data_IF_330177784631
#
_entry.id   IF_330177784631
#
_cell.length_a   1.000
_cell.length_b   1.000
_cell.length_c   1.000
_cell.angle_alpha   90.00
_cell.angle_beta   90.00
_cell.angle_gamma   90.00
#
_symmetry.space_group_name_H-M   'P 1'
#
loop_
_entity.id
_entity.type
_entity.pdbx_description
1 polymer ?
#
# COMPACT_ATOMS: atom_id res chain seq x y z
N UNK A 1 -14.21 74.75 -1.41
CA UNK A 1 -14.67 73.21 -0.75
C UNK A 1 -14.51 72.29 -1.44
N UNK A 2 -13.20 71.47 -1.05
CA UNK A 2 -12.60 70.95 -0.99
C UNK A 2 -13.56 68.86 0.03
N UNK A 3 -13.71 68.66 -1.00
CA UNK A 3 -14.54 67.38 -0.37
C UNK A 3 -13.39 66.18 -0.41
N UNK A 4 -12.92 65.90 0.82
CA UNK A 4 -11.99 64.72 1.25
C UNK A 4 -12.49 63.28 1.02
N UNK A 5 -12.40 62.40 0.01
CA UNK A 5 -12.66 61.06 -0.08
C UNK A 5 -12.01 59.74 1.59
N UNK A 6 -12.98 59.20 1.42
CA UNK A 6 -11.58 58.52 2.65
C UNK A 6 -11.47 57.16 1.82
N UNK A 7 -10.16 56.79 1.86
CA UNK A 7 -9.53 55.59 1.25
C UNK A 7 -9.83 54.41 2.24
N UNK A 8 -10.47 53.57 1.70
CA UNK A 8 -10.59 52.34 2.27
C UNK A 8 -9.53 51.27 2.36
N UNK A 9 -8.41 51.25 3.69
CA UNK A 9 -7.68 50.12 3.26
C UNK A 9 -8.53 48.63 3.56
N UNK A 10 -7.98 48.05 2.42
CA UNK A 10 -8.57 46.82 2.43
C UNK A 10 -7.48 45.69 3.30
N UNK A 11 -7.69 45.82 4.55
CA UNK A 11 -7.64 44.19 5.29
C UNK A 11 -7.47 42.96 4.48
N UNK A 12 -6.10 43.12 3.85
CA UNK A 12 -6.07 40.94 2.97
C UNK A 12 -5.46 40.19 4.32
N UNK A 13 -6.85 40.01 4.78
CA UNK A 13 -6.52 38.65 5.62
C UNK A 13 -6.11 37.36 5.25
N UNK A 14 -4.65 37.37 4.95
CA UNK A 14 -3.69 35.74 4.76
C UNK A 14 -3.91 34.92 5.87
N UNK A 15 -5.34 34.46 5.24
CA UNK A 15 -5.03 32.74 5.97
C UNK A 15 -4.19 31.87 5.56
N UNK A 16 -3.19 31.49 6.50
CA UNK A 16 -2.46 30.80 6.50
C UNK A 16 -3.11 29.38 6.68
N UNK A 17 -3.57 28.79 6.05
CA UNK A 17 -3.85 27.29 5.68
C UNK A 17 -2.75 26.73 6.45
N UNK A 18 -2.70 26.43 7.50
CA UNK A 18 -1.54 25.07 7.95
C UNK A 18 -2.30 23.99 7.00
N UNK A 19 -0.68 23.49 5.92
CA UNK A 19 -0.89 22.37 6.00
C UNK A 19 -1.25 20.95 6.71
N UNK A 20 -2.13 20.56 6.91
CA UNK A 20 -2.22 19.21 7.33
C UNK A 20 -0.91 18.59 6.78
N UNK A 21 -0.15 17.69 7.68
CA UNK A 21 0.57 16.33 7.13
C UNK A 21 -0.28 15.23 6.56
N UNK A 22 0.45 14.62 5.02
CA UNK A 22 -0.33 13.87 4.49
C UNK A 22 -0.54 12.36 5.30
N UNK A 23 -1.58 12.15 5.37
CA UNK A 23 -1.67 10.89 6.49
C UNK A 23 -1.21 9.34 5.83
N UNK A 24 -0.21 8.78 5.52
CA UNK A 24 -0.13 7.43 5.24
C UNK A 24 -1.63 6.94 5.37
N UNK A 25 -1.75 5.98 3.95
CA UNK A 25 -2.80 5.21 3.98
C UNK A 25 -1.78 3.89 4.89
N UNK A 26 -2.43 4.02 6.45
CA UNK A 26 -1.61 2.26 6.79
C UNK A 26 -3.14 2.08 6.42
N UNK A 27 -2.55 0.80 5.36
CA UNK A 27 -3.45 0.05 5.06
C UNK A 27 -3.97 -1.19 6.34
N UNK A 28 -5.13 -0.70 6.72
CA UNK A 28 -5.62 -1.48 7.70
C UNK A 28 -6.29 -3.22 7.32
N UNK A 29 -5.79 -3.30 8.55
CA UNK A 29 -5.74 -5.16 8.25
C UNK A 29 -7.40 -5.86 7.74
N UNK A 30 -8.24 -5.24 8.07
CA UNK A 30 -9.49 -5.67 7.18
C UNK A 30 -9.42 -5.00 5.65
N UNK A 31 -8.28 -4.99 5.28
CA UNK A 31 -8.83 -4.57 3.35
C UNK A 31 -7.98 -5.82 2.99
N UNK A 32 -6.63 -6.37 3.64
CA UNK A 32 -6.33 -7.84 3.88
C UNK A 32 -7.55 -9.14 3.72
N UNK A 33 -8.15 -8.51 5.50
CA UNK A 33 -8.98 -10.09 5.34
C UNK A 33 -10.48 -9.87 4.15
N UNK A 34 -10.72 -8.55 4.16
CA UNK A 34 -11.98 -8.04 2.26
C UNK A 34 -11.61 -8.60 1.53
N UNK A 35 -10.53 -8.37 0.63
CA UNK A 35 -9.78 -9.10 0.00
C UNK A 35 -9.46 -10.95 -0.35
N UNK A 36 -9.03 -11.37 0.97
CA UNK A 36 -9.13 -12.43 1.47
C UNK A 36 -10.47 -13.40 1.46
N UNK A 37 -11.71 -12.84 1.83
CA UNK A 37 -12.85 -13.07 1.94
C UNK A 37 -13.34 -12.93 -0.03
N UNK A 38 -13.05 -12.47 -0.67
CA UNK A 38 -13.24 -12.19 -2.36
C UNK A 38 -12.50 -13.02 -2.60
N UNK A 39 -11.41 -13.44 -2.63
CA UNK A 39 -10.40 -15.08 -3.22
C UNK A 39 -11.15 -16.23 -2.61
N UNK A 40 -11.78 -15.78 -1.26
CA UNK A 40 -12.34 -17.04 -0.80
C UNK A 40 -13.61 -17.69 -1.26
N UNK A 41 -14.38 -16.81 -1.58
CA UNK A 41 -15.74 -16.92 -2.37
C UNK A 41 -15.94 -16.37 -3.82
N UNK A 42 -14.86 -16.06 -4.70
CA UNK A 42 -14.71 -15.69 -5.79
C UNK A 42 -15.97 -14.31 -6.03
N UNK A 43 -15.80 -13.77 -5.32
CA UNK A 43 -16.60 -12.56 -5.34
C UNK A 43 -15.87 -11.33 -6.51
N UNK A 44 -16.26 -10.98 -7.90
CA UNK A 44 -15.29 -10.36 -8.78
C UNK A 44 -14.19 -10.76 -9.05
N UNK A 45 -13.68 -11.63 -8.42
CA UNK A 45 -12.35 -12.56 -8.62
C UNK A 45 -12.50 -13.88 -8.92
N UNK A 46 -11.17 -14.35 -9.45
CA UNK A 46 -11.25 -15.93 -9.79
C UNK A 46 -11.31 -16.24 -8.19
N UNK A 47 -11.91 -17.29 -7.89
CA UNK A 47 -11.76 -18.17 -6.68
C UNK A 47 -10.26 -18.66 -6.32
N UNK A 48 -10.08 -18.33 -5.06
CA UNK A 48 -8.33 -18.83 -4.73
C UNK A 48 -8.09 -19.13 -3.45
N UNK A 49 -8.04 -19.98 -2.82
CA UNK A 49 -8.27 -20.60 -1.49
C UNK A 49 -6.52 -20.07 -1.19
N UNK A 50 -5.71 -20.58 -2.05
CA UNK A 50 -4.19 -20.44 -1.61
C UNK A 50 -4.03 -18.76 -1.21
N UNK A 51 -4.86 -18.09 -2.27
CA UNK A 51 -4.53 -16.77 -1.55
C UNK A 51 -5.30 -15.92 -1.09
N UNK A 52 -6.55 -16.18 -0.64
CA UNK A 52 -7.54 -16.20 0.59
C UNK A 52 -6.69 -16.77 1.81
N UNK A 53 -6.21 -17.63 1.69
CA UNK A 53 -5.04 -18.22 2.93
C UNK A 53 -4.14 -17.04 2.96
N UNK A 54 -3.27 -16.48 2.50
CA UNK A 54 -2.32 -16.18 2.63
C UNK A 54 -2.75 -14.61 2.71
N UNK A 55 -3.84 -13.70 2.57
CA UNK A 55 -4.07 -12.92 2.26
C UNK A 55 -5.18 -12.52 4.23
N UNK A 56 -5.52 -13.64 4.74
CA UNK A 56 -5.94 -13.85 6.15
C UNK A 56 -4.40 -14.37 7.24
N UNK A 57 -3.88 -14.52 6.83
CA UNK A 57 -2.05 -14.30 7.34
C UNK A 57 -1.80 -12.69 7.54
N UNK A 58 -1.90 -12.17 7.05
CA UNK A 58 -1.72 -11.05 6.81
C UNK A 58 -2.00 -10.10 7.31
N UNK A 59 -3.59 -9.99 7.12
CA UNK A 59 -4.62 -9.79 8.24
C UNK A 59 -4.42 -9.94 9.55
N UNK A 60 -4.18 -11.32 9.88
CA UNK A 60 -4.27 -11.77 11.68
C UNK A 60 -2.93 -11.26 11.82
N UNK A 61 -1.65 -11.14 11.15
CA UNK A 61 -0.53 -10.73 11.76
C UNK A 61 -0.39 -9.21 12.07
N UNK A 62 -1.40 -8.34 11.31
CA UNK A 62 -1.41 -6.98 11.91
C UNK A 62 -2.87 -6.87 12.90
N UNK A 63 -3.48 -7.74 13.31
CA UNK A 63 -3.97 -7.31 14.58
C UNK A 63 -5.65 -7.96 14.37
N UNK A 64 -6.18 -8.47 12.65
CA UNK A 64 -7.05 -8.67 12.83
C UNK A 64 -8.01 -9.89 13.32
N UNK A 65 -8.72 -9.59 14.18
CA UNK A 65 -9.26 -10.80 15.34
C UNK A 65 -10.04 -11.53 14.46
N UNK A 66 -10.91 -11.41 12.97
CA UNK A 66 -11.77 -12.01 12.06
C UNK A 66 -10.97 -13.09 11.37
N UNK A 67 -9.93 -12.37 11.03
CA UNK A 67 -8.81 -12.75 10.16
C UNK A 67 -8.16 -14.45 10.44
N UNK A 68 -7.81 -13.88 11.98
CA UNK A 68 -7.00 -14.81 12.43
C UNK A 68 -8.25 -16.06 12.99
N UNK A 69 -9.48 -15.72 13.41
CA UNK A 69 -10.59 -16.69 13.63
C UNK A 69 -10.74 -17.51 12.27
N UNK A 70 -10.91 -17.00 11.06
CA UNK A 70 -11.10 -17.82 9.56
C UNK A 70 -9.80 -18.84 9.50
N UNK A 71 -8.54 -18.52 10.05
CA UNK A 71 -7.31 -18.98 9.88
C UNK A 71 -7.78 -20.44 10.98
N UNK A 72 -8.30 -20.27 11.88
CA UNK A 72 -8.54 -21.34 13.34
C UNK A 72 -9.28 -22.04 12.45
N UNK A 73 -10.22 -21.89 11.93
CA UNK A 73 -11.48 -22.41 11.07
C UNK A 73 -10.89 -23.30 9.60
N UNK A 74 -10.20 -22.77 9.54
CA UNK A 74 -9.49 -23.48 8.43
C UNK A 74 -8.78 -24.55 9.05
N UNK A 75 -7.68 -24.54 9.97
CA UNK A 75 -7.02 -25.25 10.37
C UNK A 75 -8.39 -26.28 11.34
N UNK A 76 -9.02 -25.95 11.85
CA UNK A 76 -9.98 -26.74 12.83
C UNK A 76 -10.70 -27.89 11.45
N UNK A 77 -10.90 -27.31 10.20
CA UNK A 77 -11.80 -28.64 9.30
C UNK A 77 -11.17 -29.07 8.10
N UNK A 78 -9.82 -28.93 8.19
CA UNK A 78 -8.93 -29.24 6.92
C UNK A 78 -9.13 -28.71 5.55
N UNK A 79 -9.34 -27.51 5.08
CA UNK A 79 -9.55 -26.61 3.85
C UNK A 79 -8.60 -27.21 3.28
N UNK A 80 -8.53 -26.93 1.65
CA UNK A 80 -8.17 -27.52 0.31
C UNK A 80 -6.60 -26.64 0.87
N UNK A 81 -5.86 -25.88 1.18
CA UNK A 81 -4.49 -25.66 1.21
C UNK A 81 -4.10 -25.50 2.70
N UNK A 82 -4.72 -26.28 3.67
CA UNK A 82 -4.20 -26.87 5.29
C UNK A 82 -4.75 -27.97 5.26
N UNK A 83 -3.96 -28.91 5.95
CA UNK A 83 -4.34 -30.10 6.48
C UNK A 83 -5.41 -29.45 8.07
N UNK A 84 -6.07 -30.93 8.25
CA UNK A 84 -6.61 -30.48 9.86
C UNK A 84 -5.50 -30.52 10.99
N UNK A 85 -5.34 -29.60 11.61
CA UNK A 85 -4.37 -29.56 12.72
C UNK A 85 -4.89 -28.69 13.97
N UNK A 86 -5.39 -29.41 14.79
CA UNK A 86 -6.52 -28.71 16.33
C UNK A 86 -5.48 -27.83 17.34
N UNK A 87 -4.14 -28.38 16.91
CA UNK A 87 -3.20 -27.52 17.82
C UNK A 87 -2.60 -25.97 17.07
N UNK A 88 -2.63 -26.12 16.26
CA UNK A 88 -2.89 -24.77 15.12
C UNK A 88 -3.69 -24.00 15.24
N UNK A 89 -5.02 -24.70 15.02
CA UNK A 89 -6.33 -23.89 15.13
C UNK A 89 -6.88 -23.41 16.44
N UNK A 90 -6.52 -23.76 17.66
CA UNK A 90 -6.29 -23.57 18.88
C UNK A 90 -5.54 -22.25 18.97
N UNK A 91 -4.40 -22.24 18.78
CA UNK A 91 -3.21 -21.30 18.68
C UNK A 91 -3.79 -19.69 17.40
N UNK A 92 -4.58 -20.20 16.75
CA UNK A 92 -5.09 -18.96 15.83
C UNK A 92 -6.18 -18.62 17.11
N UNK A 93 -7.08 -19.58 16.98
CA UNK A 93 -8.32 -18.78 18.12
C UNK A 93 -7.99 -18.11 19.53
N UNK A 94 -6.55 -18.62 19.54
CA UNK A 94 -6.25 -17.95 21.07
C UNK A 94 -5.79 -16.85 20.86
N UNK A 95 -5.36 -16.19 19.42
CA UNK A 95 -4.86 -15.36 19.02
C UNK A 95 -6.10 -14.29 18.51
N UNK A 96 -6.79 -14.87 17.76
CA UNK A 96 -8.33 -13.67 17.79
C UNK A 96 -8.99 -13.68 18.99
N UNK A 97 -9.06 -14.16 20.19
CA UNK A 97 -9.99 -13.91 21.45
C UNK A 97 -9.00 -12.64 22.06
N UNK A 98 -7.64 -12.44 22.15
CA UNK A 98 -6.95 -11.60 22.39
C UNK A 98 -6.59 -10.50 22.12
N UNK A 99 -6.83 -10.38 20.79
CA UNK A 99 -7.09 -9.47 19.96
C UNK A 99 -9.44 -8.86 19.23
N UNK A 100 -9.65 -9.85 20.05
CA UNK A 100 -10.76 -9.07 20.62
C UNK A 100 -11.91 -9.75 19.84
N UNK A 101 -12.22 -10.74 19.40
CA UNK A 101 -13.23 -11.82 19.36
C UNK A 101 -13.75 -12.80 19.89
N UNK A 102 -14.74 -12.45 20.36
CA UNK A 102 -15.50 -12.90 21.44
C UNK A 102 -15.85 -14.57 21.02
N UNK A 103 -16.39 -14.92 19.85
CA UNK A 103 -16.53 -16.11 19.33
C UNK A 103 -15.91 -17.28 19.40
N UNK A 104 -14.10 -16.96 19.25
CA UNK A 104 -13.48 -17.16 19.28
C UNK A 104 -12.86 -18.64 20.70
N UNK A 105 -13.29 -17.67 21.43
CA UNK A 105 -14.36 -18.71 22.82
C UNK A 105 -14.49 -19.65 22.60
N UNK A 106 -15.44 -19.67 22.17
CA UNK A 106 -16.16 -21.20 22.07
C UNK A 106 -15.76 -21.96 21.21
N UNK A 107 -14.78 -21.86 20.15
CA UNK A 107 -14.09 -22.67 19.33
C UNK A 107 -12.67 -23.34 20.38
N UNK A 108 -12.55 -22.32 21.34
CA UNK A 108 -11.59 -22.90 22.37
C UNK A 108 -12.16 -24.06 23.04
N UNK A 109 -13.25 -24.05 23.52
CA UNK A 109 -14.00 -24.68 24.59
C UNK A 109 -14.00 -26.11 23.61
N UNK A 110 -14.18 -25.97 22.35
CA UNK A 110 -14.41 -27.49 21.46
C UNK A 110 -13.02 -27.76 21.80
N UNK A 111 -11.66 -27.30 21.48
CA UNK A 111 -10.62 -27.56 21.65
C UNK A 111 -9.73 -28.05 22.85
N UNK A 112 -10.40 -28.16 24.07
CA UNK A 112 -9.82 -28.41 25.01
C UNK A 112 -9.01 -29.35 25.03
N UNK A 113 -8.14 -29.18 26.14
CA UNK A 113 -7.20 -30.33 25.77
C UNK A 113 -5.53 -29.90 24.93
N UNK A 114 -5.99 -29.21 23.43
CA UNK A 114 -4.70 -28.98 22.36
C UNK A 114 -4.06 -27.95 22.94
N UNK A 115 -2.91 -27.94 23.28
CA UNK A 115 -1.66 -26.73 23.45
C UNK A 115 -1.41 -26.10 22.12
N UNK A 116 -2.20 -25.11 22.15
CA UNK A 116 -1.45 -23.79 20.55
C UNK A 116 -0.42 -24.28 20.30
N UNK A 117 -0.35 -24.45 19.17
CA UNK A 117 1.07 -24.43 18.34
C UNK A 117 0.95 -23.08 17.23
N UNK A 118 2.57 -22.63 16.60
CA UNK A 118 2.98 -21.51 15.98
C UNK A 118 2.07 -22.47 14.44
N UNK A 119 1.65 -21.39 13.53
CA UNK A 119 1.60 -21.87 11.81
C UNK A 119 3.02 -21.96 11.31
N UNK A 120 3.29 -22.56 11.16
CA UNK A 120 4.41 -22.72 9.96
C UNK A 120 3.83 -22.40 8.75
N UNK A 121 2.91 -22.38 8.05
CA UNK A 121 2.29 -22.10 6.75
C UNK A 121 2.15 -20.39 6.63
N UNK A 122 1.83 -20.19 7.79
CA UNK A 122 1.84 -18.49 7.84
C UNK A 122 3.18 -17.85 7.62
N UNK A 123 3.33 -16.95 6.63
CA UNK A 123 4.73 -16.29 6.70
C UNK A 123 4.57 -15.65 8.21
N UNK A 124 5.86 -15.73 8.88
CA UNK A 124 5.70 -15.87 10.39
C UNK A 124 6.86 -13.55 10.15
N UNK A 125 7.23 -13.53 9.26
CA UNK A 125 8.12 -12.31 9.21
C UNK A 125 7.45 -11.16 7.97
N UNK A 126 6.42 -10.51 8.06
CA UNK A 126 6.42 -9.36 7.09
C UNK A 126 8.13 -8.28 6.98
N UNK A 127 8.83 -9.18 7.63
CA UNK A 127 10.23 -8.27 7.89
C UNK A 127 11.38 -9.00 6.34
N UNK A 128 11.38 -9.77 5.96
CA UNK A 128 11.88 -10.66 4.97
C UNK A 128 10.36 -11.16 3.98
N UNK A 129 9.25 -10.69 3.43
CA UNK A 129 8.58 -11.59 2.30
C UNK A 129 9.00 -12.02 1.10
N UNK A 130 8.47 -13.16 1.16
CA UNK A 130 9.32 -13.88 -0.22
C UNK A 130 8.47 -13.15 -1.49
N UNK A 131 9.11 -13.46 -3.14
CA UNK A 131 8.61 -12.90 -4.03
C UNK A 131 7.14 -13.02 -4.67
N UNK A 132 6.55 -14.24 -3.91
CA UNK A 132 4.81 -14.54 -4.42
C UNK A 132 4.20 -13.50 -3.45
N UNK A 133 4.60 -12.99 -2.14
CA UNK A 133 4.15 -12.49 -1.00
C UNK A 133 4.04 -10.77 -1.51
N UNK A 134 4.99 -10.49 -1.79
CA UNK A 134 5.18 -9.12 -2.43
C UNK A 134 4.59 -8.93 -3.57
N UNK A 135 4.55 -9.72 -4.64
CA UNK A 135 3.29 -9.81 -5.61
C UNK A 135 2.22 -9.97 -5.60
N UNK A 136 1.11 -10.21 -4.23
CA UNK A 136 0.25 -10.58 -3.97
C UNK A 136 -0.52 -9.20 -3.58
N UNK A 137 0.76 -8.65 -2.12
CA UNK A 137 0.53 -7.09 -1.97
C UNK A 137 0.30 -5.80 -3.23
N UNK A 138 1.26 -6.83 -4.12
CA UNK A 138 1.48 -5.58 -5.64
C UNK A 138 -0.13 -5.68 -6.00
N UNK A 139 -0.43 -6.59 -6.28
CA UNK A 139 -2.04 -7.30 -7.19
C UNK A 139 -3.11 -6.61 -5.85
N UNK A 140 -3.37 -6.47 -4.87
CA UNK A 140 -4.00 -5.81 -4.49
C UNK A 140 -3.95 -4.43 -4.46
N UNK A 141 -2.65 -3.97 -4.14
CA UNK A 141 -2.51 -2.60 -4.12
C UNK A 141 -2.68 -1.75 -5.26
N UNK A 142 -1.83 -1.93 -6.18
CA UNK A 142 -1.46 -0.97 -7.53
C UNK A 142 -2.74 -0.58 -7.84
N UNK A 143 -4.02 -1.16 -7.78
CA UNK A 143 -5.52 -1.06 -8.57
C UNK A 143 -5.84 0.32 -7.62
N UNK A 144 -5.75 0.04 -6.19
CA UNK A 144 -6.19 1.53 -5.29
C UNK A 144 -5.96 2.66 -6.04
N UNK A 145 -4.40 2.98 -6.85
CA UNK A 145 -3.79 3.58 -6.48
C UNK A 145 -4.04 4.09 -8.44
N UNK A 146 -4.68 3.02 -8.81
CA UNK A 146 -5.39 3.09 -10.55
C UNK A 146 -3.79 3.10 -11.46
N UNK A 147 -2.85 1.58 -10.68
CA UNK A 147 -2.01 1.36 -11.17
C UNK A 147 -2.01 0.00 -11.66
N UNK A 148 -1.10 -0.41 -12.88
CA UNK A 148 -0.72 -1.60 -13.80
C UNK A 148 -0.05 -2.45 -12.44
N UNK A 149 -0.65 -3.44 -11.98
CA UNK A 149 0.63 -4.21 -11.04
C UNK A 149 1.75 -4.36 -11.47
N UNK A 150 1.82 -4.89 -13.18
CA UNK A 150 2.74 -5.12 -14.03
C UNK A 150 3.86 -4.64 -13.77
N UNK A 151 3.26 -2.97 -13.81
CA UNK A 151 4.46 -1.90 -14.09
C UNK A 151 5.34 -1.43 -12.79
N UNK A 152 3.81 -1.97 -11.44
CA UNK A 152 5.26 -2.11 -10.28
C UNK A 152 5.85 -3.17 -9.74
N UNK A 153 5.66 -4.20 -10.33
CA UNK A 153 6.15 -5.33 -10.16
C UNK A 153 7.86 -5.16 -11.43
N UNK A 154 7.66 -4.31 -12.42
CA UNK A 154 8.79 -4.23 -13.01
C UNK A 154 9.69 -3.59 -12.41
N UNK A 155 9.08 -1.98 -11.36
CA UNK A 155 9.72 -1.24 -10.91
C UNK A 155 10.68 -1.81 -9.99
N UNK A 156 10.36 -2.58 -8.84
CA UNK A 156 10.49 -3.29 -7.75
C UNK A 156 11.26 -4.51 -8.40
N UNK A 157 11.60 -4.87 -9.55
CA UNK A 157 12.38 -5.93 -9.49
C UNK A 157 14.07 -5.20 -10.09
N UNK A 158 13.60 -3.78 -10.65
CA UNK A 158 14.68 -2.81 -10.76
C UNK A 158 15.62 -2.24 -9.53
N UNK A 159 14.42 -1.87 -8.62
CA UNK A 159 14.87 -0.89 -7.61
C UNK A 159 16.16 -2.10 -6.47
N UNK A 160 14.99 -3.11 -6.35
CA UNK A 160 15.56 -3.92 -5.29
C UNK A 160 15.75 -5.42 -5.63
N UNK A 161 15.53 -5.83 -6.90
CA UNK A 161 15.32 -7.25 -7.01
C UNK A 161 14.19 -7.83 -6.00
N UNK A 162 13.48 -7.32 -5.29
CA UNK A 162 12.39 -8.31 -4.70
C UNK A 162 12.87 -8.28 -3.18
N UNK A 163 14.26 -7.80 -2.66
CA UNK A 163 14.91 -7.36 -1.38
C UNK A 163 14.06 -6.23 -0.27
N UNK A 164 13.49 -6.79 0.13
CA UNK A 164 12.16 -5.63 1.95
C UNK A 164 14.04 -4.72 2.46
N UNK A 165 14.93 -5.56 2.86
CA UNK A 165 16.03 -4.57 2.97
C UNK A 165 16.77 -3.74 2.54
N UNK A 166 16.64 -3.56 0.68
CA UNK A 166 17.85 -3.28 0.02
C UNK A 166 18.45 -1.75 0.16
N UNK A 167 19.29 -1.48 0.55
CA UNK A 167 19.73 -0.01 1.12
C UNK A 167 20.97 -0.23 -0.11
N UNK A 168 20.46 1.29 -0.81
CA UNK A 168 21.05 2.06 -1.52
C UNK A 168 22.79 2.94 -1.30
N UNK A 169 23.55 3.19 -1.77
CA UNK A 169 24.70 3.88 -1.18
C UNK A 169 24.01 5.53 -1.37
N UNK A 170 22.79 5.90 -2.00
CA UNK A 170 22.35 7.17 -1.62
C UNK A 170 21.49 7.21 -0.70
N UNK A 171 20.76 6.31 -0.54
CA UNK A 171 20.05 6.12 1.23
C UNK A 171 18.91 5.77 0.76
N UNK A 172 18.56 5.48 -0.52
CA UNK A 172 17.07 4.92 -0.70
C UNK A 172 16.92 3.36 0.06
N UNK A 173 15.73 3.12 0.19
CA UNK A 173 15.10 2.15 1.16
C UNK A 173 14.20 1.09 0.46
N UNK A 174 14.04 -0.25 0.98
CA UNK A 174 12.97 -1.03 0.95
C UNK A 174 13.02 -1.57 -0.55
N UNK A 175 11.71 -2.29 -0.46
CA UNK A 175 11.20 -3.10 -1.93
C UNK A 175 11.16 -1.86 -3.22
N UNK A 176 10.70 -0.76 -2.97
CA UNK A 176 10.61 0.36 -4.16
C UNK A 176 11.51 1.46 -3.79
N UNK A 177 12.65 1.51 -3.24
CA UNK A 177 13.45 2.57 -3.03
C UNK A 177 13.03 3.48 -3.01
N UNK A 178 12.84 3.82 -1.29
CA UNK A 178 12.20 5.29 -1.32
C UNK A 178 13.38 6.00 -0.51
N UNK A 179 13.15 7.26 -0.95
CA UNK A 179 14.51 8.53 0.10
C UNK A 179 13.30 9.05 0.62
N UNK A 180 14.34 9.51 2.33
CA UNK A 180 13.54 9.51 3.31
C UNK A 180 12.67 10.79 3.32
N UNK A 181 12.94 10.93 2.34
CA UNK A 181 12.11 12.63 2.50
C UNK A 181 10.72 12.24 1.36
N UNK A 182 11.04 11.26 0.73
CA UNK A 182 9.99 10.65 -0.38
C UNK A 182 8.91 10.22 0.50
N UNK A 183 9.51 8.88 1.45
CA UNK A 183 9.02 8.12 2.27
C UNK A 183 8.16 8.95 3.53
N UNK A 184 8.63 10.46 3.76
CA UNK A 184 8.06 11.48 4.75
C UNK A 184 6.76 12.07 4.20
N UNK A 185 6.93 12.68 3.05
CA UNK A 185 6.30 13.28 2.11
C UNK A 185 5.31 12.63 1.70
N UNK A 186 5.14 11.16 1.39
CA UNK A 186 3.80 10.14 1.45
C UNK A 186 3.46 9.31 2.11
N UNK A 187 4.00 10.08 3.94
CA UNK A 187 3.59 8.95 4.43
C UNK A 187 3.65 7.78 5.28
N UNK A 188 4.74 7.95 4.54
CA UNK A 188 5.78 6.64 5.08
C UNK A 188 6.20 6.51 6.90
N UNK A 189 5.66 5.95 7.63
CA UNK A 189 5.99 6.14 9.53
C UNK A 189 7.42 4.69 9.36
N UNK A 190 6.99 4.20 8.95
CA UNK A 190 8.32 3.20 8.93
C UNK A 190 8.89 2.43 7.53
N UNK A 191 9.84 3.10 6.87
CA UNK A 191 10.41 2.69 5.20
C UNK A 191 11.15 1.42 5.43
N UNK A 192 11.14 0.54 6.85
CA UNK A 192 11.17 -0.87 6.69
C UNK A 192 10.48 -1.61 6.10
N UNK A 193 9.09 -1.18 6.92
CA UNK A 193 8.06 -2.29 6.59
C UNK A 193 7.72 -2.10 4.81
N UNK A 194 7.62 -3.19 4.38
CA UNK A 194 7.30 -3.39 3.13
C UNK A 194 6.13 -2.81 2.51
N UNK A 195 4.80 -3.49 2.85
CA UNK A 195 3.75 -2.73 2.64
C UNK A 195 3.85 -1.38 2.46
N UNK A 196 4.09 -0.55 3.98
CA UNK A 196 4.08 0.87 3.66
C UNK A 196 5.09 1.58 2.45
N UNK A 197 6.56 0.53 2.07
CA UNK A 197 7.30 0.96 1.55
C UNK A 197 6.62 1.10 0.04
N UNK A 198 5.91 -0.06 -0.56
CA UNK A 198 5.01 -0.12 -1.61
C UNK A 198 3.72 0.62 -1.41
N UNK A 199 3.29 0.66 -0.45
CA UNK A 199 2.23 2.31 -0.78
C UNK A 199 2.76 3.43 -0.78
N UNK A 200 3.60 4.18 -0.24
CA UNK A 200 4.70 5.61 -0.48
C UNK A 200 5.26 5.22 -1.90
N UNK A 201 5.50 4.07 -2.24
CA UNK A 201 6.46 4.34 -3.53
C UNK A 201 5.39 4.38 -5.08
N UNK A 202 3.48 3.31 -4.54
CA UNK A 202 2.51 3.69 -5.08
C UNK A 202 1.87 5.40 -5.07
N UNK A 203 2.23 5.56 -4.08
CA UNK A 203 1.65 7.38 -3.78
C UNK A 203 2.68 8.06 -4.81
N UNK A 204 4.19 7.75 -4.70
CA UNK A 204 4.52 8.65 -5.36
C UNK A 204 4.69 8.85 -7.00
N UNK A 205 4.16 7.66 -7.11
CA UNK A 205 4.31 7.03 -8.51
C UNK A 205 2.90 7.46 -9.24
N UNK A 206 1.94 7.22 -8.54
CA UNK A 206 0.47 8.19 -8.79
C UNK A 206 1.13 9.50 -9.34
N UNK A 207 1.49 10.29 -8.39
CA UNK A 207 1.56 11.58 -8.02
C UNK A 207 2.12 11.92 -9.62
N UNK A 208 3.61 11.29 -9.68
CA UNK A 208 4.35 11.45 -10.44
C UNK A 208 3.27 11.07 -12.17
N UNK A 209 2.49 9.94 -12.17
CA UNK A 209 1.86 10.13 -13.73
C UNK A 209 0.90 11.02 -13.83
N UNK A 210 0.23 12.02 -12.44
CA UNK A 210 -0.83 12.76 -12.67
C UNK A 210 -0.02 13.99 -13.18
N UNK A 211 0.98 14.49 -13.28
CA UNK A 211 1.80 15.21 -12.34
C UNK A 211 2.69 15.21 -14.64
N UNK A 212 3.11 14.05 -15.21
CA UNK A 212 3.40 13.80 -16.16
C UNK A 212 2.34 13.50 -17.70
N UNK A 213 0.89 13.64 -16.80
CA UNK A 213 -0.06 12.97 -17.76
C UNK A 213 0.23 11.22 -18.26
N UNK A 214 0.44 10.76 -17.38
CA UNK A 214 0.79 9.09 -17.31
C UNK A 214 2.02 8.89 -19.13
N UNK A 215 3.12 9.70 -19.22
CA UNK A 215 3.85 9.63 -20.07
C UNK A 215 5.41 8.97 -19.03
N UNK A 216 5.48 7.65 -19.68
CA UNK A 216 5.92 6.58 -18.60
C UNK A 216 7.56 6.90 -18.72
N UNK A 217 8.36 7.06 -19.85
CA UNK A 217 9.50 8.09 -19.96
C UNK A 217 9.75 9.04 -18.87
N UNK A 218 8.54 10.24 -18.71
CA UNK A 218 8.81 10.97 -18.11
C UNK A 218 8.84 10.51 -16.37
N UNK A 219 7.79 10.12 -16.01
CA UNK A 219 7.13 9.50 -14.88
C UNK A 219 8.87 8.65 -14.06
N UNK A 220 9.08 7.54 -14.90
CA UNK A 220 10.36 6.87 -14.65
C UNK A 220 11.35 7.56 -14.35
N UNK A 221 11.54 8.56 -15.33
CA UNK A 221 12.70 9.36 -15.20
C UNK A 221 12.49 10.17 -13.87
N UNK A 222 11.75 11.13 -13.27
CA UNK A 222 11.61 11.38 -12.29
C UNK A 222 11.26 10.33 -11.32
N UNK A 223 10.92 9.52 -11.14
CA UNK A 223 11.46 8.41 -10.07
C UNK A 223 12.28 8.45 -9.53
N UNK A 224 13.18 8.22 -10.60
CA UNK A 224 14.88 7.93 -10.55
C UNK A 224 15.44 8.68 -10.20
N UNK A 225 15.63 10.19 -10.64
CA UNK A 225 16.35 11.39 -10.97
C UNK A 225 15.61 12.37 -10.28
N UNK A 226 14.62 12.67 -9.24
CA UNK A 226 14.26 13.42 -9.18
C UNK A 226 13.06 14.14 -10.37
N UNK A 227 11.99 14.58 -9.67
CA UNK A 227 11.06 15.82 -10.60
C UNK A 227 11.95 16.97 -11.05
N UNK A 228 12.37 17.15 -10.60
CA UNK A 228 13.29 18.90 -10.31
C UNK A 228 14.41 18.47 -11.26
N UNK A 229 15.02 17.28 -11.79
CA UNK A 229 15.94 16.96 -12.85
C UNK A 229 15.05 17.07 -14.13
N UNK A 230 14.19 16.11 -14.26
CA UNK A 230 13.47 16.07 -15.53
C UNK A 230 12.71 17.41 -15.82
N UNK A 231 12.03 18.50 -15.13
CA UNK A 231 11.55 19.50 -15.20
C UNK A 231 12.25 20.78 -15.91
N UNK A 232 13.82 20.42 -15.27
CA UNK A 232 14.95 21.05 -15.77
C UNK A 232 15.36 21.26 -17.44
N UNK A 233 15.17 19.54 -17.77
CA UNK A 233 15.36 19.36 -19.04
C UNK A 233 14.44 19.12 -19.91
N UNK A 234 13.34 19.25 -19.43
CA UNK A 234 12.09 19.04 -19.85
C UNK A 234 11.98 17.62 -21.12
N UNK A 235 12.87 16.81 -20.39
CA UNK A 235 12.79 14.94 -21.42
C UNK A 235 13.56 14.32 -20.12
N UNK A 236 13.61 13.19 -20.23
CA UNK A 236 15.00 12.29 -20.08
C UNK A 236 15.87 13.11 -19.39
N UNK A 237 16.41 13.13 -18.43
CA UNK A 237 17.60 14.13 -18.28
C UNK A 237 18.81 12.76 -18.69
N UNK A 238 20.00 13.66 -19.45
CA UNK A 238 21.11 13.07 -20.14
C UNK A 238 21.46 12.07 -19.14
N UNK A 239 21.76 11.82 -17.88
CA UNK A 239 21.75 10.65 -16.95
C UNK A 239 22.10 9.74 -17.76
N UNK A 240 23.11 8.59 -17.70
CA UNK A 240 23.22 7.47 -18.39
C UNK A 240 22.49 6.27 -17.46
N UNK A 241 22.62 6.60 -16.24
CA UNK A 241 21.74 5.46 -14.98
C UNK A 241 20.41 5.90 -15.08
N UNK A 242 20.03 6.97 -15.15
CA UNK A 242 18.43 6.86 -15.38
C UNK A 242 17.67 7.09 -16.93
N UNK A 243 18.46 7.09 -17.65
CA UNK A 243 18.58 6.24 -18.83
C UNK A 243 18.46 4.53 -19.40
N UNK A 244 19.44 4.26 -18.39
CA UNK A 244 19.43 2.69 -18.53
C UNK A 244 18.34 2.10 -17.55
N UNK A 245 17.50 2.71 -16.68
CA UNK A 245 16.33 2.56 -15.80
C UNK A 245 15.59 2.23 -16.30
N UNK A 246 15.08 3.63 -17.05
CA UNK A 246 14.01 3.68 -17.68
C UNK A 246 13.71 2.57 -19.11
N UNK A 247 14.89 2.19 -19.70
CA UNK A 247 14.82 1.57 -20.60
C UNK A 247 14.53 0.19 -19.96
N UNK A 248 15.18 -0.39 -18.92
CA UNK A 248 14.67 -1.74 -17.98
C UNK A 248 13.30 -1.73 -17.36
N UNK A 249 12.92 -0.91 -17.13
CA UNK A 249 11.50 -1.27 -16.78
C UNK A 249 10.20 -1.30 -17.68
N UNK A 250 10.90 -0.38 -18.95
CA UNK A 250 9.99 -0.25 -20.19
C UNK A 250 10.05 -1.13 -20.80
N UNK A 251 11.16 -1.96 -20.81
CA UNK A 251 11.20 -3.51 -21.96
C UNK A 251 10.62 -4.60 -21.16
N UNK A 252 10.42 -4.62 -19.89
CA UNK A 252 9.43 -5.26 -18.85
C UNK A 252 8.10 -5.04 -18.73
N UNK A 253 8.15 -3.84 -18.69
CA UNK A 253 6.35 -3.77 -18.68
C UNK A 253 5.93 -3.76 -20.08
N UNK A 254 6.62 -3.58 -21.15
CA UNK A 254 6.25 -3.18 -22.83
C UNK A 254 5.13 -2.27 -23.12
N UNK A 255 4.76 -1.29 -22.33
CA UNK A 255 4.07 -0.03 -22.66
C UNK A 255 4.74 1.18 -22.59
N UNK A 256 4.76 2.37 -22.78
CA UNK A 256 5.12 3.63 -22.64
C UNK A 256 4.17 4.60 -22.45
N UNK A 257 3.09 4.68 -22.34
CA UNK A 257 1.90 5.21 -21.72
C UNK A 257 1.34 4.31 -21.16
N UNK A 258 0.74 4.74 -19.59
CA UNK A 258 0.08 4.48 -18.47
C UNK A 258 -1.14 5.45 -18.69
N UNK A 259 -2.70 4.87 -19.15
CA UNK A 259 -3.63 5.93 -18.30
C UNK A 259 -3.35 6.19 -16.98
N UNK A 260 -3.83 7.63 -16.93
CA UNK A 260 -4.32 8.45 -15.66
C UNK A 260 -5.75 7.86 -15.20
N UNK A 261 -6.31 6.96 -15.06
CA UNK A 261 -7.80 6.57 -14.50
C UNK A 261 -7.84 7.46 -13.24
N UNK A 262 -9.23 8.01 -13.20
CA UNK A 262 -10.05 7.97 -11.95
C UNK A 262 -9.86 6.86 -11.09
N UNK A 263 -9.11 7.67 -10.03
CA UNK A 263 -9.49 6.30 -8.76
C UNK A 263 -10.60 5.90 -8.75
N UNK A 264 -10.56 4.37 -8.11
CA UNK A 264 -11.89 3.69 -7.53
C UNK A 264 -12.75 4.37 -6.96
N UNK A 265 -13.64 5.28 -7.19
CA UNK A 265 -14.43 5.86 -6.02
C UNK A 265 -14.65 4.61 -4.74
N UNK A 266 -14.19 4.60 -4.14
CA UNK A 266 -14.65 3.85 -2.82
C UNK A 266 -15.55 4.72 -2.01
N UNK A 267 -16.91 4.63 -1.43
CA UNK A 267 -17.36 5.21 -0.12
C UNK A 267 -16.39 6.00 0.78
N UNK A 268 -15.28 5.60 1.30
CA UNK A 268 -14.29 6.25 1.63
C UNK A 268 -13.97 7.74 0.76
N UNK A 269 -14.20 8.94 1.47
CA UNK A 269 -13.87 10.39 0.14
C UNK A 269 -12.92 10.29 0.08
N UNK A 270 -11.97 10.65 -1.56
CA UNK A 270 -10.80 10.57 -1.38
C UNK A 270 -10.29 12.42 -1.28
N UNK A 271 -9.84 13.00 -0.28
CA UNK A 271 -9.32 14.59 -0.78
C UNK A 271 -8.09 14.76 -1.41
N UNK A 272 -8.43 15.84 -2.19
CA UNK A 272 -7.26 16.43 -2.77
C UNK A 272 -6.87 17.14 -2.09
N UNK A 273 -5.62 17.00 -2.18
CA UNK A 273 -4.60 17.86 -1.44
C UNK A 273 -3.62 19.19 -1.83
N UNK A 274 -3.82 19.79 -1.95
CA UNK A 274 -2.82 21.07 -3.08
C UNK A 274 -1.47 21.64 -2.07
N UNK A 275 -0.39 20.52 -2.29
CA UNK A 275 1.05 20.78 -1.93
C UNK A 275 2.11 21.42 -2.75
N UNK A 276 2.17 22.59 -2.42
CA UNK A 276 2.91 23.78 -3.35
C UNK A 276 2.16 24.04 -4.97
N UNK A 277 0.64 24.11 -4.94
CA UNK A 277 -0.02 24.50 -5.86
C UNK A 277 0.14 23.11 -7.43
N UNK A 278 0.01 21.86 -6.15
CA UNK A 278 -0.24 20.66 -7.18
C UNK A 278 -1.20 20.04 -6.21
N UNK A 279 -1.72 19.00 -7.03
CA UNK A 279 -2.65 17.90 -6.77
C UNK A 279 -2.58 16.78 -6.38
N UNK A 280 -2.50 16.40 -4.88
CA UNK A 280 -2.19 15.14 -4.31
C UNK A 280 -3.23 14.47 -3.98
N UNK A 281 -3.54 13.14 -4.84
CA UNK A 281 -4.92 12.09 -4.53
C UNK A 281 -4.18 11.57 -3.14
N UNK A 282 -5.53 11.53 -2.20
CA UNK A 282 -4.96 10.76 -0.91
C UNK A 282 -6.01 10.35 -0.63
N UNK A 283 -6.02 8.90 -0.09
CA UNK A 283 -7.14 7.98 -0.03
C UNK A 283 -7.40 8.29 1.92
N UNK A 284 -8.51 8.43 1.95
CA UNK A 284 -9.12 8.98 3.53
C UNK A 284 -10.21 7.75 3.84
N UNK A 285 -9.51 7.09 5.01
CA UNK A 285 -10.75 6.29 5.75
C UNK A 285 -11.82 7.20 6.61
N UNK A 286 -12.67 7.28 6.45
CA UNK A 286 -13.57 7.61 7.53
C UNK A 286 -14.13 6.32 8.77
N UNK A 287 -13.03 7.01 9.45
CA UNK A 287 -13.99 6.42 10.91
C UNK A 287 -15.39 6.96 11.06
N UNK A 288 -16.05 5.58 11.00
CA UNK A 288 -17.38 6.15 11.24
C UNK A 288 -17.91 6.25 12.37
N UNK A 289 -17.85 7.80 12.95
CA UNK A 289 -18.81 8.05 14.15
C UNK A 289 -19.84 8.10 13.54
N UNK A 290 -20.95 6.87 14.00
CA UNK A 290 -22.40 7.29 13.79
C UNK A 290 -22.85 8.02 15.47
N UNK A 291 -23.25 9.30 15.25
CA UNK A 291 -24.11 10.08 16.13
C UNK A 291 -25.18 8.52 16.09
#
# INVERSE_FOLDING_TARGET
>A
MFTRRPLFASLLVIMLLAATPAQAVVLSADIFRDAALRYELGQGVEQDQQRAFRLYCIAALRGDAEAARQLGLMYAHGQSVVNADRSIAAGWFRYAKVNGDSRSGQQLEQLAGESPAHDPACPVSEEDPDRETINTWVQLLAPEYGIDPRLVLALITVESNFNARALSPANAHGLMQLMPSTARRFGVTDIWDPVQNISGGLSYLRWLMEYYSGKLRLVLSAYNAGEHAVDRYEKVPPYDETKRYVLRILVKYRKYIHPVDPLPITEAGYETVDMAGRKVVMLTTRTGEQE
#
